data_IF_676734610925
#
_entry.id   IF_676734610925
#
_cell.length_a   1.000
_cell.length_b   1.000
_cell.length_c   1.000
_cell.angle_alpha   90.00
_cell.angle_beta   90.00
_cell.angle_gamma   90.00
#
_symmetry.space_group_name_H-M   'P 1'
#
loop_
_entity.id
_entity.type
_entity.pdbx_description
1 polymer ?
#
# COMPACT_ATOMS: atom_id res chain seq x y z
N UNK A 1 -4.13 -18.09 -21.65
CA UNK A 1 -4.31 -17.14 -20.69
C UNK A 1 -5.83 -17.10 -19.74
N UNK A 2 -6.47 -17.51 -20.35
CA UNK A 2 -8.04 -17.37 -19.26
C UNK A 2 -7.32 -18.43 -17.95
N UNK A 3 -7.18 -19.64 -17.93
CA UNK A 3 -6.38 -21.09 -16.87
C UNK A 3 -5.32 -19.99 -16.46
N UNK A 4 -4.72 -19.30 -16.98
CA UNK A 4 -3.71 -18.81 -16.00
C UNK A 4 -4.31 -17.72 -15.26
N UNK A 5 -5.03 -17.11 -15.89
CA UNK A 5 -5.34 -15.65 -15.05
C UNK A 5 -6.87 -16.33 -14.26
N UNK A 6 -7.65 -17.46 -14.35
CA UNK A 6 -7.92 -18.29 -13.04
C UNK A 6 -7.43 -18.35 -11.90
N UNK A 7 -6.36 -19.42 -12.32
CA UNK A 7 -5.07 -19.33 -10.77
C UNK A 7 -4.70 -18.28 -10.18
N UNK A 8 -4.61 -17.03 -10.63
CA UNK A 8 -4.54 -15.78 -9.62
C UNK A 8 -5.78 -15.47 -9.09
N UNK A 9 -7.53 -16.07 -9.60
CA UNK A 9 -8.23 -15.78 -9.04
C UNK A 9 -8.40 -16.82 -7.89
N UNK A 10 -7.32 -17.57 -7.48
CA UNK A 10 -7.25 -18.88 -6.70
C UNK A 10 -8.77 -18.41 -5.16
N UNK A 11 -8.26 -18.05 -4.48
CA UNK A 11 -9.51 -17.92 -3.42
C UNK A 11 -10.42 -17.01 -3.26
N UNK A 12 -10.16 -16.11 -4.31
CA UNK A 12 -11.39 -14.83 -4.42
C UNK A 12 -12.76 -15.55 -5.52
N UNK A 13 -12.47 -16.62 -6.08
CA UNK A 13 -13.97 -17.33 -7.01
C UNK A 13 -14.48 -18.46 -5.80
N UNK A 14 -13.81 -18.72 -4.89
CA UNK A 14 -14.57 -18.95 -3.49
C UNK A 14 -15.85 -18.10 -2.87
N UNK A 15 -15.38 -17.19 -2.63
CA UNK A 15 -16.39 -15.72 -2.19
C UNK A 15 -17.92 -16.45 -2.98
N UNK A 16 -17.99 -16.38 -4.70
CA UNK A 16 -19.00 -16.64 -4.95
C UNK A 16 -19.75 -17.78 -5.64
N UNK A 17 -18.76 -18.80 -4.85
CA UNK A 17 -19.58 -20.34 -4.56
C UNK A 17 -20.77 -20.43 -4.59
N UNK A 18 -21.52 -21.60 -4.98
CA UNK A 18 -22.52 -21.76 -4.44
C UNK A 18 -23.65 -20.70 -4.44
N UNK A 19 -23.38 -19.79 -5.32
CA UNK A 19 -24.29 -18.66 -5.94
C UNK A 19 -24.26 -17.20 -4.96
N UNK A 20 -23.47 -17.69 -3.85
CA UNK A 20 -22.83 -16.90 -2.95
C UNK A 20 -22.94 -15.03 -3.59
N UNK A 21 -23.28 -13.71 -3.59
CA UNK A 21 -22.58 -12.67 -4.08
C UNK A 21 -21.13 -12.73 -4.19
N UNK A 22 -20.99 -12.32 -5.82
CA UNK A 22 -19.48 -12.13 -6.36
C UNK A 22 -18.74 -10.42 -5.24
N UNK A 23 -17.75 -10.72 -5.25
CA UNK A 23 -17.15 -9.61 -3.94
C UNK A 23 -17.25 -8.27 -4.84
N UNK A 24 -17.33 -7.82 -4.20
CA UNK A 24 -17.61 -5.82 -4.86
C UNK A 24 -16.44 -5.39 -5.31
N UNK A 25 -16.06 -4.31 -6.30
CA UNK A 25 -14.95 -3.82 -6.20
C UNK A 25 -14.31 -2.53 -5.30
N UNK A 26 -13.41 -2.87 -4.78
CA UNK A 26 -13.19 -2.10 -3.46
C UNK A 26 -12.21 -1.50 -3.64
N UNK A 27 -11.37 -1.54 -5.01
CA UNK A 27 -10.41 -0.28 -5.24
C UNK A 27 -9.17 -1.19 -4.82
N UNK A 28 -8.49 -0.15 -3.81
CA UNK A 28 -7.34 -0.43 -2.86
C UNK A 28 -7.18 -0.93 -1.22
N UNK A 29 -8.33 -1.26 -0.95
CA UNK A 29 -9.28 -1.38 -0.02
C UNK A 29 -9.17 -3.11 -0.03
N UNK A 30 -9.19 -3.81 0.98
CA UNK A 30 -9.43 -4.95 1.64
C UNK A 30 -11.08 -5.43 1.54
N UNK A 31 -11.38 -6.59 0.84
CA UNK A 31 -12.56 -6.80 0.35
C UNK A 31 -13.58 -6.98 1.58
N UNK A 32 -12.73 -7.67 2.87
CA UNK A 32 -13.16 -8.83 4.19
C UNK A 32 -12.81 -7.98 4.75
N UNK A 33 -11.71 -7.28 5.27
CA UNK A 33 -11.01 -6.42 6.41
C UNK A 33 -10.73 -5.03 6.57
N UNK A 34 -11.52 -4.40 7.64
CA UNK A 34 -11.38 -3.02 8.19
C UNK A 34 -11.30 -2.55 9.38
N UNK A 35 -10.80 -1.55 9.26
CA UNK A 35 -9.86 -0.56 8.10
C UNK A 35 -8.66 -1.11 7.49
N UNK A 36 -8.62 -1.55 6.49
CA UNK A 36 -7.26 -1.49 5.53
C UNK A 36 -7.59 -1.37 4.16
N UNK A 37 -6.79 -0.58 3.59
CA UNK A 37 -7.05 0.18 2.70
C UNK A 37 -6.13 1.74 2.62
N UNK A 38 -6.16 2.57 1.98
CA UNK A 38 -5.96 4.21 1.64
C UNK A 38 -6.50 5.20 2.64
N UNK A 39 -6.04 5.61 3.37
CA UNK A 39 -6.78 7.01 3.96
C UNK A 39 -5.51 8.28 3.50
N UNK A 40 -6.83 8.96 3.02
CA UNK A 40 -5.96 10.49 3.13
C UNK A 40 -5.91 11.46 4.04
N UNK A 41 -4.80 11.73 4.28
CA UNK A 41 -4.70 13.06 5.47
C UNK A 41 -5.01 14.54 5.32
N UNK A 42 -4.51 15.41 6.12
CA UNK A 42 -4.93 16.61 6.05
C UNK A 42 -4.08 17.53 4.72
N UNK A 43 -2.74 17.05 4.70
CA UNK A 43 -1.92 17.69 3.67
C UNK A 43 -1.96 16.85 2.65
N UNK A 44 -3.73 16.52 2.03
CA UNK A 44 -3.81 15.57 0.91
C UNK A 44 -2.73 14.48 0.63
N UNK A 45 -2.04 14.13 1.64
CA UNK A 45 -1.03 12.42 1.48
C UNK A 45 -1.81 11.35 1.69
N UNK A 46 -1.82 10.44 1.27
CA UNK A 46 -2.39 9.24 1.18
C UNK A 46 -1.60 7.82 2.04
N UNK A 47 -1.92 7.67 2.87
CA UNK A 47 -1.38 6.17 4.10
C UNK A 47 -2.22 5.05 3.60
N UNK A 48 -1.47 4.04 2.87
CA UNK A 48 -2.14 2.81 3.49
C UNK A 48 -1.89 2.09 4.89
N UNK A 49 -2.72 1.40 5.26
CA UNK A 49 -2.80 0.67 6.92
C UNK A 49 -3.43 -0.32 6.58
N UNK A 50 -3.28 -1.16 7.48
CA UNK A 50 -3.81 -2.78 7.61
C UNK A 50 -4.21 -3.32 9.09
N UNK A 51 -5.58 -3.69 9.48
CA UNK A 51 -5.46 -4.10 10.47
C UNK A 51 -6.22 -5.47 10.49
N UNK A 52 -4.94 -6.20 10.73
CA UNK A 52 -5.32 -8.27 10.69
C UNK A 52 -5.99 -8.49 11.91
N UNK A 53 -5.90 -7.74 13.29
CA UNK A 53 -6.47 -8.80 14.26
C UNK A 53 -7.21 -7.17 15.44
N UNK A 54 -7.88 -8.12 16.16
CA UNK A 54 -8.61 -7.21 17.70
C UNK A 54 -8.01 -6.67 18.21
N UNK A 55 -6.54 -6.93 18.47
CA UNK A 55 -5.68 -6.40 19.59
C UNK A 55 -5.40 -4.62 18.80
N UNK A 56 -4.36 -5.29 17.37
CA UNK A 56 -4.31 -3.85 16.52
C UNK A 56 -5.34 -3.11 16.76
N UNK A 57 -6.70 -3.53 16.47
CA UNK A 57 -8.01 -2.49 16.34
C UNK A 57 -7.94 -1.93 17.67
N UNK A 58 -7.87 -2.17 18.75
CA UNK A 58 -7.63 -1.64 20.27
C UNK A 58 -6.57 -0.80 20.49
N UNK A 59 -5.32 -0.99 20.05
CA UNK A 59 -4.54 0.00 19.97
C UNK A 59 -4.63 1.22 19.12
N UNK A 60 -4.95 0.81 17.96
CA UNK A 60 -5.37 2.17 16.49
C UNK A 60 -6.21 3.29 17.48
N UNK A 61 -7.39 2.15 17.67
CA UNK A 61 -8.33 3.44 18.61
C UNK A 61 -7.39 4.29 19.81
N UNK A 62 -7.02 3.41 20.75
CA UNK A 62 -5.88 4.32 21.57
C UNK A 62 -4.82 5.24 21.18
N UNK A 63 -4.28 4.90 20.47
CA UNK A 63 -2.54 5.58 19.88
C UNK A 63 -2.99 6.46 18.89
N UNK A 64 -3.37 5.77 17.50
CA UNK A 64 -3.69 6.32 17.01
C UNK A 64 -4.68 7.63 16.15
N UNK A 65 -6.06 6.91 16.74
CA UNK A 65 -7.63 7.83 16.73
C UNK A 65 -7.10 8.60 18.06
N UNK A 66 -6.79 8.15 19.24
CA UNK A 66 -6.81 8.87 20.32
C UNK A 66 -8.42 8.73 21.16
N UNK A 67 -9.25 7.73 20.04
CA UNK A 67 -10.50 7.62 20.80
C UNK A 67 -10.69 6.36 20.94
N UNK A 68 -10.30 5.64 22.10
CA UNK A 68 -10.65 4.33 22.88
C UNK A 68 -12.31 4.21 23.29
N UNK A 69 -12.77 4.91 22.87
CA UNK A 69 -14.05 4.09 23.29
C UNK A 69 -14.73 3.89 21.84
N UNK A 70 -14.03 4.12 20.71
CA UNK A 70 -14.58 3.65 19.29
C UNK A 70 -14.29 1.87 19.82
N UNK A 71 -13.31 1.34 20.22
CA UNK A 71 -12.63 0.18 19.67
C UNK A 71 -14.14 -0.43 20.99
N UNK A 72 -14.83 -0.29 22.10
CA UNK A 72 -16.01 -0.89 22.22
C UNK A 72 -17.09 -0.74 21.92
N UNK A 73 -17.43 0.49 20.84
CA UNK A 73 -19.02 1.11 20.04
C UNK A 73 -19.07 -0.57 19.46
N UNK A 74 -20.53 -0.49 19.72
CA UNK A 74 -20.91 -2.13 19.01
C UNK A 74 -21.06 -1.52 17.70
N UNK A 75 -21.26 -1.15 16.85
CA UNK A 75 -20.90 -0.60 15.19
C UNK A 75 -19.64 -1.42 15.22
N UNK A 76 -18.77 -0.85 15.66
CA UNK A 76 -16.85 -1.39 15.74
C UNK A 76 -16.31 -2.56 16.00
N UNK A 77 -16.76 -2.82 17.41
CA UNK A 77 -16.53 -3.91 17.93
C UNK A 77 -15.92 -5.37 17.68
N UNK A 78 -16.20 -5.85 16.02
CA UNK A 78 -15.82 -7.09 15.70
C UNK A 78 -15.50 -6.58 14.13
N UNK A 79 -14.43 -7.32 13.43
CA UNK A 79 -13.97 -7.47 11.39
C UNK A 79 -15.62 -6.82 11.11
N UNK A 80 -16.41 -7.94 11.52
CA UNK A 80 -18.05 -8.02 10.50
C UNK A 80 -18.52 -7.01 10.78
N UNK A 81 -18.64 -6.45 12.03
CA UNK A 81 -19.41 -4.67 12.16
C UNK A 81 -18.80 -3.84 11.31
N UNK A 82 -17.29 -3.57 11.53
CA UNK A 82 -16.88 -2.62 10.77
C UNK A 82 -16.73 -2.62 9.60
N UNK A 83 -16.78 -3.98 8.81
CA UNK A 83 -17.48 -4.48 7.50
C UNK A 83 -18.75 -3.81 7.25
N UNK A 84 -19.79 -4.08 7.93
CA UNK A 84 -20.63 -3.58 7.85
C UNK A 84 -21.21 -2.04 7.79
N UNK A 85 -20.28 -1.63 9.02
CA UNK A 85 -20.49 -0.03 9.49
C UNK A 85 -19.32 0.87 8.42
N UNK A 86 -18.58 0.08 7.55
CA UNK A 86 -17.31 0.96 7.07
C UNK A 86 -17.87 2.30 6.81
N UNK A 87 -18.40 2.99 6.23
CA UNK A 87 -18.69 4.31 5.51
C UNK A 87 -18.46 5.28 6.60
N UNK A 88 -19.43 4.66 7.94
CA UNK A 88 -19.10 5.23 9.02
C UNK A 88 -17.75 5.42 9.79
N UNK A 89 -17.23 4.10 9.61
CA UNK A 89 -15.77 3.77 10.74
C UNK A 89 -14.60 4.98 9.45
N UNK A 90 -14.88 4.98 8.15
CA UNK A 90 -14.47 5.72 7.36
C UNK A 90 -14.13 7.16 7.42
N UNK A 91 -15.25 7.81 8.09
CA UNK A 91 -15.33 8.93 8.60
C UNK A 91 -15.22 9.54 9.25
N UNK A 92 -15.13 8.60 10.47
CA UNK A 92 -14.42 8.80 12.07
C UNK A 92 -13.16 8.94 11.72
N UNK A 93 -12.51 8.06 11.26
CA UNK A 93 -11.15 7.67 10.97
C UNK A 93 -10.30 9.25 9.97
N UNK A 94 -11.32 9.72 9.01
CA UNK A 94 -11.05 10.72 7.95
C UNK A 94 -11.03 12.20 8.97
N UNK A 95 -11.88 12.52 9.52
CA UNK A 95 -12.38 12.99 10.90
C UNK A 95 -10.71 13.53 11.07
N UNK A 96 -10.16 12.33 11.90
CA UNK A 96 -9.00 12.10 13.05
C UNK A 96 -7.77 12.36 11.54
N UNK A 97 -7.72 11.97 10.70
CA UNK A 97 -6.66 12.12 9.62
C UNK A 97 -6.99 13.32 8.95
N UNK A 98 -7.66 14.08 9.09
CA UNK A 98 -7.69 15.45 8.21
C UNK A 98 -7.22 16.60 9.10
N UNK A 99 -6.97 16.68 10.65
CA UNK A 99 -5.89 17.41 11.34
C UNK A 99 -4.26 17.02 11.44
N UNK A 100 -3.67 15.91 11.08
CA UNK A 100 -2.55 15.48 10.36
C UNK A 100 -2.71 15.44 9.24
N UNK A 101 -0.52 15.63 9.00
CA UNK A 101 -0.29 15.32 7.95
C UNK A 101 0.14 14.14 7.56
N UNK A 102 0.25 13.25 6.42
CA UNK A 102 0.86 11.68 5.78
C UNK A 102 1.89 11.13 6.87
N UNK A 103 2.92 12.36 7.44
CA UNK A 103 3.94 11.73 8.14
C UNK A 103 3.56 11.99 9.75
N UNK A 104 2.70 12.75 10.15
CA UNK A 104 2.47 12.41 11.09
C UNK A 104 1.58 11.36 11.37
N UNK A 105 0.30 10.89 10.36
CA UNK A 105 -0.36 9.30 10.63
C UNK A 105 0.81 8.47 10.59
N UNK A 106 1.84 8.47 9.58
CA UNK A 106 2.71 7.05 9.60
C UNK A 106 3.15 6.71 11.09
N UNK A 107 3.73 8.15 11.66
CA UNK A 107 4.96 8.26 12.83
C UNK A 107 3.88 8.06 13.69
N UNK A 108 2.05 8.08 13.89
CA UNK A 108 1.23 6.96 15.01
C UNK A 108 1.25 5.50 14.84
N UNK A 109 1.15 5.51 13.67
CA UNK A 109 1.10 3.97 13.24
C UNK A 109 2.34 3.29 13.63
N UNK A 110 3.51 3.82 13.36
CA UNK A 110 5.12 3.11 13.54
C UNK A 110 4.77 2.68 15.21
N UNK A 111 4.47 4.12 15.74
CA UNK A 111 4.89 4.21 17.49
C UNK A 111 3.94 3.01 17.95
N UNK A 112 2.42 2.77 17.18
CA UNK A 112 2.08 1.84 17.78
C UNK A 112 2.25 0.44 17.05
N UNK A 113 3.16 0.13 16.12
CA UNK A 113 3.42 -1.07 15.72
C UNK A 113 2.40 -1.64 14.63
N UNK A 114 1.86 -0.42 14.20
CA UNK A 114 0.50 -0.80 12.87
C UNK A 114 1.22 -0.99 11.67
N UNK A 115 0.97 -2.11 10.58
CA UNK A 115 1.27 -2.46 9.76
C UNK A 115 0.88 -1.25 8.43
N UNK A 116 1.90 -0.27 7.97
CA UNK A 116 1.29 0.91 6.96
C UNK A 116 2.80 1.05 6.27
N UNK A 117 2.13 1.95 4.93
CA UNK A 117 3.01 2.90 4.14
C UNK A 117 2.47 4.03 3.73
N UNK A 118 3.24 4.88 3.16
CA UNK A 118 2.86 5.65 2.40
C UNK A 118 2.40 6.03 0.79
N UNK A 119 1.55 5.92 0.13
CA UNK A 119 1.63 5.83 -0.99
C UNK A 119 2.03 6.67 -1.96
N UNK A 120 3.28 6.80 -2.71
CA UNK A 120 4.35 7.33 -3.25
C UNK A 120 3.32 7.91 -4.80
N UNK A 121 3.62 8.76 -5.87
CA UNK A 121 3.78 8.97 -7.05
C UNK A 121 4.69 8.56 -7.11
N UNK A 122 5.32 9.27 -8.69
CA UNK A 122 6.47 8.94 -9.35
C UNK A 122 7.05 9.79 -8.80
N UNK A 123 7.65 11.36 -8.49
CA UNK A 123 8.75 11.93 -7.60
C UNK A 123 8.74 11.22 -6.21
N UNK A 124 7.92 11.09 -5.91
CA UNK A 124 8.16 9.89 -4.65
C UNK A 124 8.69 8.90 -4.73
N UNK A 125 8.47 8.20 -5.93
CA UNK A 125 9.51 6.74 -6.28
C UNK A 125 11.33 7.49 -6.17
N UNK A 126 11.14 8.52 -7.33
CA UNK A 126 12.72 9.27 -7.42
C UNK A 126 13.19 9.67 -6.35
N UNK A 127 12.37 9.95 -5.87
CA UNK A 127 13.09 10.29 -4.43
C UNK A 127 13.83 9.37 -3.20
N UNK A 128 13.33 8.32 -3.28
CA UNK A 128 12.52 7.28 -2.51
C UNK A 128 13.99 7.01 -1.49
N UNK A 129 14.14 7.55 -0.14
CA UNK A 129 15.24 7.41 0.79
C UNK A 129 16.10 5.44 0.40
N UNK A 130 15.09 4.70 0.46
CA UNK A 130 15.69 3.68 0.63
C UNK A 130 16.38 2.93 -0.87
N UNK A 131 16.18 3.43 -1.72
CA UNK A 131 16.50 3.39 -3.43
C UNK A 131 17.99 4.07 -3.33
N UNK A 132 17.69 5.24 -2.61
CA UNK A 132 19.11 6.14 -2.65
C UNK A 132 20.15 5.73 -1.67
N UNK A 133 19.73 5.30 -0.37
CA UNK A 133 20.55 4.41 0.40
C UNK A 133 21.14 3.12 0.24
N UNK A 134 20.61 2.75 -0.92
CA UNK A 134 21.56 0.97 -1.45
C UNK A 134 21.45 1.36 -2.86
N UNK A 135 21.86 3.15 -3.02
CA UNK A 135 22.47 2.90 -4.62
C UNK A 135 22.36 2.22 -5.37
N UNK A 136 20.51 2.34 -5.45
CA UNK A 136 19.62 1.62 -6.94
C UNK A 136 19.65 2.43 -7.71
N UNK A 137 20.11 3.59 -8.21
CA UNK A 137 20.31 4.31 -9.59
C UNK A 137 21.50 3.91 -9.64
N UNK A 138 21.56 3.96 -11.40
CA UNK A 138 22.55 3.93 -12.10
C UNK A 138 22.16 5.14 -13.52
N UNK A 139 23.39 6.09 -13.88
CA UNK A 139 23.52 5.99 -15.19
C UNK A 139 23.35 5.57 -16.45
N UNK A 140 22.59 5.53 -17.28
CA UNK A 140 22.63 4.69 -18.41
C UNK A 140 22.64 5.38 -19.77
N UNK A 141 23.42 5.51 -21.11
CA UNK A 141 23.65 6.56 -22.34
C UNK A 141 22.58 6.31 -22.85
N UNK A 142 21.92 6.49 -23.63
CA UNK A 142 20.68 6.97 -24.71
C UNK A 142 21.00 7.63 -26.08
N UNK A 143 20.31 7.81 -26.46
CA UNK A 143 20.56 8.52 -28.34
C UNK A 143 20.17 9.94 -27.91
N UNK A 144 19.36 10.26 -26.73
CA UNK A 144 19.10 11.42 -26.28
C UNK A 144 19.97 11.80 -25.45
N UNK A 145 20.82 11.22 -24.82
CA UNK A 145 21.80 11.39 -23.86
C UNK A 145 21.83 10.54 -22.50
N UNK A 146 22.09 10.63 -21.10
CA UNK A 146 22.54 9.83 -20.05
C UNK A 146 21.00 9.82 -19.45
N UNK A 147 20.64 8.95 -18.61
CA UNK A 147 19.14 8.73 -18.23
C UNK A 147 19.78 7.78 -17.04
N UNK A 148 18.91 8.45 -15.63
CA UNK A 148 18.83 7.30 -14.55
C UNK A 148 18.36 5.71 -14.68
N UNK A 149 18.48 4.83 -14.20
CA UNK A 149 17.98 3.84 -14.32
C UNK A 149 17.78 3.26 -13.57
N UNK A 150 16.63 2.43 -13.15
CA UNK A 150 16.67 1.58 -11.62
C UNK A 150 17.57 0.66 -11.98
N UNK A 151 18.42 0.00 -10.91
CA UNK A 151 18.77 -1.68 -11.47
C UNK A 151 18.12 -2.53 -11.20
N UNK A 152 17.93 -3.68 -11.78
CA UNK A 152 17.20 -4.70 -11.49
C UNK A 152 16.76 -5.20 -10.32
N UNK A 153 15.91 -5.67 -9.36
CA UNK A 153 15.51 -5.97 -8.36
C UNK A 153 16.29 -7.12 -7.46
N UNK A 154 16.51 -7.17 -6.50
CA UNK A 154 17.21 -8.49 -5.68
C UNK A 154 18.95 -7.56 -5.70
N UNK A 155 19.84 -8.35 -4.86
CA UNK A 155 21.13 -8.40 -4.79
C UNK A 155 22.03 -9.70 -5.23
N UNK A 156 22.76 -9.74 -6.08
CA UNK A 156 23.68 -10.90 -6.49
C UNK A 156 24.95 -11.13 -5.89
N UNK A 157 25.37 -11.98 -5.20
CA UNK A 157 26.95 -12.09 -4.97
C UNK A 157 27.79 -12.75 -6.14
N UNK A 158 26.93 -13.17 -7.13
CA UNK A 158 27.90 -13.90 -8.14
C UNK A 158 27.88 -13.28 -9.59
N UNK A 159 27.71 -11.83 -9.25
CA UNK A 159 27.48 -11.19 -10.59
C UNK A 159 27.05 -9.80 -10.37
N UNK A 160 27.63 -8.71 -10.88
CA UNK A 160 26.94 -7.33 -10.87
C UNK A 160 26.25 -7.90 -12.41
N UNK A 161 25.09 -6.47 -11.84
CA UNK A 161 24.35 -5.98 -12.88
C UNK A 161 24.86 -5.53 -14.00
N UNK A 162 24.27 -6.35 -15.21
CA UNK A 162 25.12 -5.13 -16.71
C UNK A 162 23.86 -4.08 -17.08
N UNK A 163 24.73 -3.04 -16.87
CA UNK A 163 23.16 -1.74 -17.57
C UNK A 163 24.19 -1.04 -18.59
N UNK A 164 24.39 -1.96 -19.71
CA UNK A 164 24.42 -0.86 -20.88
C UNK A 164 23.54 -0.27 -21.45
N UNK A 165 24.57 0.72 -22.21
CA UNK A 165 23.57 1.82 -23.35
C UNK A 165 22.35 1.28 -23.77
N UNK A 166 21.83 2.42 -24.18
CA UNK A 166 20.22 1.62 -24.98
C UNK A 166 20.28 1.94 -26.53
N UNK A 167 20.33 1.11 -26.94
CA UNK A 167 20.52 1.02 -28.67
C UNK A 167 19.75 2.29 -29.22
N UNK A 168 20.50 2.81 -30.10
CA UNK A 168 19.81 3.41 -31.32
C UNK A 168 18.44 2.60 -31.94
N UNK A 169 17.23 3.01 -32.48
CA UNK A 169 16.68 2.83 -33.33
C UNK A 169 17.11 2.07 -34.63
N UNK A 170 17.41 0.59 -34.73
CA UNK A 170 17.98 0.33 -36.28
C UNK A 170 19.53 -0.32 -35.65
N UNK A 171 19.92 0.06 -34.60
CA UNK A 171 21.35 -0.32 -34.33
C UNK A 171 21.32 -1.66 -33.59
N UNK A 172 22.00 -2.60 -34.36
CA UNK A 172 21.93 -4.26 -33.82
C UNK A 172 22.55 -3.68 -32.39
N UNK A 173 21.86 -4.69 -31.51
CA UNK A 173 22.09 -5.15 -30.00
C UNK A 173 23.01 -6.08 -29.98
N UNK A 174 24.40 -6.09 -29.25
CA UNK A 174 25.60 -6.59 -29.01
C UNK A 174 24.55 -8.23 -28.67
#
# INVERSE_FOLDING_TARGET
MLEAMGEWMGYPMYYAYQDAPPPPRTGASHASIYPYGPFTAGDGGTVMLGLQNEREWKTFCDAVLQRPEVATDARFCSNAQRNQHRSELQALILEVFAALTAAQVVERLDAAAIANARVNDMAGLWAHPQLKARERWRSVGTPAGEVPALLPPGVNSAFDYRMDAVPAVGQPTP
#
